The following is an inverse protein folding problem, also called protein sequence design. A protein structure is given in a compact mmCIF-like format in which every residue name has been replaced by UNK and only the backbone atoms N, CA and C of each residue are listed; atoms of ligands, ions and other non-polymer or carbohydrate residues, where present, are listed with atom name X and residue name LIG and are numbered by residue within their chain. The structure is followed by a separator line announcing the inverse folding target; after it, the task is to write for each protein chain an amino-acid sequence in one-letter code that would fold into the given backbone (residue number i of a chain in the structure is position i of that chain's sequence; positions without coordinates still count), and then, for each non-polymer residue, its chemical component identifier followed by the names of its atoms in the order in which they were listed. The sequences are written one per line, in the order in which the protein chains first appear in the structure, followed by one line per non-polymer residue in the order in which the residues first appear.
data_IF_826430931011
#
_entry.id   IF_826430931011
#
_cell.length_a   1.000
_cell.length_b   1.000
_cell.length_c   1.000
_cell.angle_alpha   90.00
_cell.angle_beta   90.00
_cell.angle_gamma   90.00
#
_symmetry.space_group_name_H-M   'P 1'
#
loop_
_entity.id
_entity.type
_entity.pdbx_description
1 polymer ?
#
# COMPACT_ATOMS: atom_id res chain seq x y z
N UNK A 1 -2.46 13.88 -5.99
CA UNK A 1 -1.54 12.46 -6.11
C UNK A 1 -2.66 11.43 -6.33
N UNK A 2 -2.52 10.75 -7.19
CA UNK A 2 -3.35 9.56 -7.57
C UNK A 2 -3.73 8.41 -6.68
N UNK A 3 -4.82 8.31 -6.11
CA UNK A 3 -4.83 7.20 -5.14
C UNK A 3 -4.40 5.78 -5.37
N UNK A 4 -2.92 5.21 -5.40
CA UNK A 4 -2.74 3.59 -5.75
C UNK A 4 -3.62 3.08 -5.27
N UNK A 5 -4.63 2.33 -6.13
CA UNK A 5 -5.74 1.54 -5.77
C UNK A 5 -5.03 -0.47 -5.92
N UNK A 6 -4.43 -0.28 -4.76
CA UNK A 6 -3.75 -1.61 -4.90
C UNK A 6 -4.64 -2.64 -4.37
N UNK A 7 -5.38 -3.21 -5.47
CA UNK A 7 -5.98 -4.76 -5.30
C UNK A 7 -5.46 -5.59 -5.06
N UNK A 8 -5.83 -6.68 -3.56
CA UNK A 8 -5.39 -7.47 -3.36
C UNK A 8 -5.43 -8.65 -4.76
N UNK A 9 -6.11 -8.69 -5.51
CA UNK A 9 -6.63 -9.40 -6.19
C UNK A 9 -5.27 -9.78 -7.31
N UNK A 10 -5.10 -8.57 -7.68
CA UNK A 10 -3.96 -8.25 -8.31
C UNK A 10 -2.67 -8.41 -8.23
N UNK A 11 -1.86 -8.11 -6.55
CA UNK A 11 -1.36 -8.65 -6.28
C UNK A 11 -1.39 -10.38 -6.03
N UNK A 12 -1.98 -10.81 -6.29
CA UNK A 12 -2.43 -12.08 -5.70
C UNK A 12 -2.21 -12.82 -6.86
N UNK A 13 -2.61 -12.69 -8.00
CA UNK A 13 -2.41 -13.16 -9.44
C UNK A 13 -1.10 -12.99 -9.68
N UNK A 14 -0.27 -11.62 -9.37
CA UNK A 14 0.77 -11.24 -10.09
C UNK A 14 1.82 -12.05 -9.22
N UNK A 15 2.20 -12.39 -7.94
CA UNK A 15 2.80 -13.49 -6.91
C UNK A 15 2.40 -14.17 -7.73
N UNK A 16 1.39 -15.31 -8.03
CA UNK A 16 1.14 -16.45 -8.08
C UNK A 16 2.45 -16.71 -9.23
N UNK A 17 1.63 -16.05 -10.14
CA UNK A 17 1.94 -16.13 -11.57
C UNK A 17 4.16 -16.00 -11.72
N UNK A 18 4.14 -15.29 -11.22
CA UNK A 18 5.50 -15.18 -10.97
C UNK A 18 6.22 -16.22 -10.11
N UNK A 19 5.54 -16.71 -9.22
CA UNK A 19 6.26 -17.92 -8.43
C UNK A 19 5.95 -19.34 -9.40
N UNK A 20 5.04 -19.50 -10.22
CA UNK A 20 4.71 -20.53 -10.67
C UNK A 20 5.69 -20.63 -12.08
N UNK A 21 6.17 -19.25 -12.74
CA UNK A 21 7.43 -18.83 -13.89
C UNK A 21 8.83 -19.28 -12.95
N UNK A 22 8.68 -18.72 -11.94
CA UNK A 22 10.47 -19.15 -11.27
C UNK A 22 10.52 -20.90 -11.62
N UNK A 23 9.29 -21.23 -10.83
CA UNK A 23 9.01 -22.70 -11.04
C UNK A 23 9.30 -23.86 -12.35
N UNK A 24 8.54 -23.20 -12.85
CA UNK A 24 9.20 -23.84 -14.49
C UNK A 24 9.97 -23.63 -14.95
N UNK A 25 11.36 -22.96 -14.59
CA UNK A 25 12.35 -22.60 -15.35
C UNK A 25 13.21 -23.31 -14.62
N UNK A 26 13.35 -23.94 -13.51
CA UNK A 26 14.11 -24.86 -12.64
C UNK A 26 14.00 -25.88 -12.86
N UNK A 27 13.93 -26.59 -14.46
CA UNK A 27 13.76 -27.94 -14.79
C UNK A 27 13.32 -29.20 -13.74
N UNK A 28 12.34 -28.31 -13.10
CA UNK A 28 11.97 -29.80 -11.93
C UNK A 28 11.00 -30.69 -12.48
N UNK A 29 10.72 -31.82 -12.05
CA UNK A 29 9.24 -33.02 -12.79
C UNK A 29 8.02 -31.69 -12.64
N UNK A 30 7.44 -31.92 -13.29
CA UNK A 30 6.22 -31.43 -13.29
C UNK A 30 5.55 -31.45 -11.58
N UNK A 31 5.05 -30.06 -11.35
CA UNK A 31 4.74 -29.56 -9.77
C UNK A 31 3.83 -30.63 -9.59
N UNK A 32 3.90 -31.22 -8.21
CA UNK A 32 2.53 -32.16 -8.01
C UNK A 32 1.56 -31.19 -7.23
N UNK A 33 0.32 -31.43 -7.37
CA UNK A 33 -1.19 -30.69 -6.64
C UNK A 33 -0.44 -30.44 -5.58
N UNK A 34 0.27 -30.67 -4.62
CA UNK A 34 0.59 -30.61 -3.14
C UNK A 34 1.76 -29.48 -3.35
N UNK A 35 2.29 -29.25 -4.27
CA UNK A 35 3.31 -28.02 -4.62
C UNK A 35 2.58 -26.42 -5.09
N UNK A 36 1.45 -27.10 -5.95
CA UNK A 36 0.79 -26.39 -6.15
C UNK A 36 -0.14 -25.51 -5.01
N UNK A 37 -0.84 -25.72 -4.80
CA UNK A 37 -1.52 -25.71 -3.22
C UNK A 37 -0.36 -24.94 -2.36
N UNK A 38 0.98 -25.50 -2.28
CA UNK A 38 1.40 -24.84 -1.27
C UNK A 38 1.96 -23.16 -2.16
N UNK A 39 2.54 -22.88 -3.00
CA UNK A 39 2.32 -21.80 -3.94
C UNK A 39 1.08 -20.84 -4.15
N UNK A 40 0.14 -21.57 -3.77
CA UNK A 40 -0.63 -20.76 -3.55
C UNK A 40 -1.24 -20.19 -2.28
N UNK A 41 -0.86 -20.83 -1.36
CA UNK A 41 -1.32 -20.20 -0.02
C UNK A 41 0.16 -19.23 0.08
N UNK A 42 1.08 -19.70 -0.01
CA UNK A 42 1.95 -18.23 0.19
C UNK A 42 1.71 -17.27 -0.85
N UNK A 43 1.20 -17.57 -1.86
CA UNK A 43 0.73 -16.15 -3.00
C UNK A 43 0.17 -14.94 -1.77
N UNK A 44 -1.25 -16.06 -1.45
CA UNK A 44 -1.84 -15.67 -0.61
C UNK A 44 -1.42 -14.61 0.29
N UNK A 45 -0.58 -15.33 1.37
CA UNK A 45 -0.27 -14.88 2.30
C UNK A 45 0.72 -13.09 1.99
N UNK A 46 1.38 -13.53 0.99
CA UNK A 46 2.41 -12.65 0.65
C UNK A 46 1.79 -11.55 0.02
N UNK A 47 0.73 -11.77 -0.66
CA UNK A 47 -0.32 -10.70 -1.22
C UNK A 47 -0.75 -9.79 -0.12
N UNK A 48 -1.36 -10.60 1.21
CA UNK A 48 -1.92 -10.15 2.37
C UNK A 48 -1.16 -9.03 2.88
N UNK A 49 0.36 -9.68 3.31
CA UNK A 49 0.93 -8.58 4.04
C UNK A 49 1.85 -7.68 3.38
N UNK A 50 2.06 -7.54 1.61
CA UNK A 50 2.58 -6.41 0.55
C UNK A 50 1.19 -5.52 0.93
N UNK A 51 -0.14 -5.66 0.86
CA UNK A 51 -1.36 -4.55 1.03
C UNK A 51 -1.12 -4.23 2.61
N UNK A 52 -0.65 -4.73 3.70
CA UNK A 52 -0.66 -4.05 4.79
C UNK A 52 0.34 -3.40 5.15
N UNK A 53 1.35 -3.39 4.32
CA UNK A 53 2.21 -2.81 4.13
C UNK A 53 2.40 -1.48 3.41
N UNK A 54 1.62 -1.73 2.36
CA UNK A 54 1.56 -0.58 1.30
C UNK A 54 0.10 0.26 2.15
N UNK A 55 -0.80 0.04 3.00
CA UNK A 55 -1.71 0.75 3.21
C UNK A 55 -1.09 1.56 4.87
N UNK A 56 -0.17 0.64 5.73
CA UNK A 56 0.91 1.33 6.80
C UNK A 56 1.70 2.48 6.02
N UNK A 57 1.78 2.56 4.94
CA UNK A 57 3.23 3.34 4.35
C UNK A 57 2.36 4.77 3.80
N UNK A 58 1.20 4.16 3.01
CA UNK A 58 -0.05 5.36 2.62
C UNK A 58 -0.75 6.11 3.55
N UNK A 59 -0.82 5.35 4.72
CA UNK A 59 -1.08 6.29 6.30
C UNK A 59 0.20 6.79 6.23
N UNK A 60 1.74 6.62 6.62
CA UNK A 60 2.20 7.53 6.87
C UNK A 60 2.78 8.92 5.48
N UNK A 61 2.59 8.24 4.71
CA UNK A 61 2.92 9.68 3.54
C UNK A 61 1.51 10.51 4.17
N UNK A 62 0.20 10.67 3.73
CA UNK A 62 -0.90 11.26 3.79
C UNK A 62 -0.59 12.08 5.13
N UNK A 63 -0.16 11.42 6.18
CA UNK A 63 0.14 12.34 7.44
C UNK A 63 1.23 13.00 7.29
N UNK A 64 2.59 12.96 7.24
CA UNK A 64 3.34 14.07 6.45
C UNK A 64 2.70 14.66 5.99
N UNK A 65 2.07 14.60 4.85
CA UNK A 65 1.20 15.44 3.82
C UNK A 65 0.62 16.67 4.86
N UNK A 66 -0.50 16.25 5.88
CA UNK A 66 -1.21 16.91 6.32
C UNK A 66 -0.47 17.70 7.55
N UNK A 67 1.02 17.60 8.07
CA UNK A 67 2.15 18.11 8.29
C UNK A 67 2.41 19.17 7.66
N UNK A 68 2.86 18.62 6.51
CA UNK A 68 3.73 19.77 5.54
C UNK A 68 2.42 20.99 5.33
N UNK A 69 1.36 21.02 5.14
CA UNK A 69 0.24 21.56 5.01
C UNK A 69 -0.07 22.13 6.00
N UNK A 70 0.37 22.01 7.39
CA UNK A 70 -0.32 22.41 8.60
C UNK A 70 1.09 23.58 8.83
N UNK A 71 2.11 23.11 8.43
CA UNK A 71 3.28 24.44 8.51
C UNK A 71 3.43 25.44 7.37
N UNK A 72 2.57 24.70 6.67
CA UNK A 72 2.58 25.93 5.40
C UNK A 72 1.46 27.04 5.82
N UNK A 73 0.16 25.90 6.20
CA UNK A 73 -0.58 27.49 6.70
C UNK A 73 -0.39 28.06 7.94
N UNK A 74 0.41 27.72 9.16
CA UNK A 74 0.76 28.68 9.95
C UNK A 74 2.28 29.92 9.62
N UNK A 75 2.74 29.41 8.19
CA UNK A 75 3.64 29.73 7.72
C UNK A 75 3.51 30.94 7.16
N UNK A 76 1.83 30.83 6.27
CA UNK A 76 1.10 31.88 5.56
C UNK A 76 0.80 32.78 6.63
N UNK A 77 0.56 32.36 7.76
CA UNK A 77 -0.46 33.12 8.60
C UNK A 77 -1.58 33.36 8.81
N UNK A 78 -1.97 32.28 7.55
CA UNK A 78 -3.92 31.99 7.76
C UNK A 78 -4.36 31.98 9.43
N UNK A 79 -3.82 30.88 9.84
CA UNK A 79 -4.18 30.74 11.00
C UNK A 79 -4.87 31.45 11.97
N UNK A 80 -3.83 32.87 12.36
CA UNK A 80 -4.01 33.69 13.61
C UNK A 80 -5.35 34.63 12.83
N UNK A 81 -5.56 34.64 11.64
CA UNK A 81 -6.44 35.28 11.11
C UNK A 81 -8.26 34.94 11.51
N UNK A 82 -8.29 34.12 11.21
CA UNK A 82 -9.29 33.16 11.66
C UNK A 82 -9.73 33.24 13.16
N UNK A 83 -8.85 32.96 14.34
CA UNK A 83 -8.57 33.15 15.48
C UNK A 83 -9.61 34.65 16.04
N UNK A 84 -9.08 35.67 15.47
CA UNK A 84 -9.36 36.86 15.54
C UNK A 84 -11.05 37.53 14.82
N UNK A 85 -11.18 36.86 13.99
CA UNK A 85 -12.39 36.89 13.27
C UNK A 85 -13.88 36.45 14.30
N UNK A 86 -13.51 35.21 15.27
CA UNK A 86 -14.45 34.40 15.73
C UNK A 86 -14.27 35.34 17.52
N UNK A 87 -13.57 36.31 17.32
CA UNK A 87 -13.77 36.63 19.09
C UNK A 87 -14.10 38.52 18.84
N UNK A 88 -14.82 38.53 17.76
CA UNK A 88 -15.64 40.18 16.92
C UNK A 88 -17.05 40.11 16.97
N UNK A 89 -17.36 39.12 17.53
CA UNK A 89 -19.09 39.05 17.41
C UNK A 89 -19.78 38.78 18.95
#
# INVERSE_FOLDING_TARGET
MEKIKVSKKALKSLLSDSMRTAISHLELPKPTKKVEKLLDKSSKKLASEFVHILKKQDRKTRKSEKDLTYVEDVLKGKKSKKSKALATV
#
